data_IF_195074765773
#
_entry.id   IF_195074765773
#
_cell.length_a   1.000
_cell.length_b   1.000
_cell.length_c   1.000
_cell.angle_alpha   90.00
_cell.angle_beta   90.00
_cell.angle_gamma   90.00
#
_symmetry.space_group_name_H-M   'P 1'
#
loop_
_entity.id
_entity.type
_entity.pdbx_description
1 polymer ?
#
# COMPACT_ATOMS: atom_id res chain seq x y z
N UNK A 1 -3.82 -8.84 16.08
CA UNK A 1 -3.24 -9.30 14.39
C UNK A 1 -3.40 -7.78 14.28
N UNK A 2 -2.52 -7.66 13.07
CA UNK A 2 -2.64 -6.06 12.38
C UNK A 2 -2.22 -6.06 11.44
N UNK A 3 -2.36 -4.91 11.09
CA UNK A 3 -2.56 -4.64 9.02
C UNK A 3 -1.07 -4.47 8.62
N UNK A 4 -0.50 -5.31 8.12
CA UNK A 4 0.61 -4.84 7.49
C UNK A 4 0.68 -4.71 5.90
N UNK A 5 1.38 -3.60 5.34
CA UNK A 5 0.77 -3.01 4.22
C UNK A 5 2.40 -2.96 3.27
N UNK A 6 1.99 -3.11 2.27
CA UNK A 6 3.36 -3.24 1.35
C UNK A 6 2.98 -2.65 0.06
N UNK A 7 3.72 -1.84 -0.38
CA UNK A 7 3.22 -1.25 -1.52
C UNK A 7 4.66 -1.51 -2.94
N UNK A 8 4.61 -0.80 -4.11
CA UNK A 8 5.72 -0.64 -5.38
C UNK A 8 5.68 -1.62 -6.41
N UNK A 9 6.56 -2.07 -6.45
CA UNK A 9 6.95 -2.81 -7.39
C UNK A 9 7.36 -4.35 -7.59
N UNK A 10 6.69 -5.50 -8.40
CA UNK A 10 7.64 -6.83 -7.76
C UNK A 10 9.14 -6.36 -7.80
N UNK A 11 9.69 -7.03 -6.90
CA UNK A 11 11.19 -6.87 -5.97
C UNK A 11 12.26 -8.36 -6.07
N UNK A 12 13.08 -9.14 -6.72
CA UNK A 12 13.96 -10.17 -6.44
C UNK A 12 14.53 -9.91 -5.39
N UNK A 13 14.60 -10.90 -3.97
CA UNK A 13 15.27 -10.96 -2.82
C UNK A 13 15.95 -11.47 -2.54
N UNK A 14 17.35 -11.87 -2.44
CA UNK A 14 17.77 -12.96 -2.24
C UNK A 14 17.28 -13.72 -0.57
N UNK A 15 17.37 -14.60 -0.10
CA UNK A 15 17.43 -15.53 0.85
C UNK A 15 18.73 -15.60 1.45
N UNK A 16 18.52 -15.17 2.71
CA UNK A 16 20.15 -15.02 3.18
C UNK A 16 20.61 -16.54 3.87
N UNK A 17 19.44 -17.45 4.26
CA UNK A 17 18.87 -18.95 4.94
C UNK A 17 19.18 -20.03 4.24
N UNK A 18 18.69 -19.68 2.88
CA UNK A 18 18.37 -21.20 2.02
C UNK A 18 19.24 -20.78 0.47
N UNK A 19 20.27 -22.06 0.08
CA UNK A 19 20.46 -21.81 -0.82
C UNK A 19 20.27 -22.95 -2.38
N UNK A 20 20.02 -22.98 -3.49
CA UNK A 20 20.05 -23.13 -4.22
C UNK A 20 20.86 -24.61 -4.27
N UNK A 21 20.75 -25.69 -5.17
CA UNK A 21 22.07 -26.51 -5.36
C UNK A 21 23.27 -26.44 -5.47
N UNK A 22 22.80 -25.36 -6.35
CA UNK A 22 24.30 -24.86 -6.68
C UNK A 22 25.24 -24.34 -5.86
N UNK A 23 24.70 -23.36 -5.15
CA UNK A 23 25.15 -22.65 -3.60
C UNK A 23 24.90 -21.16 -4.02
N UNK A 24 23.74 -20.93 -5.04
CA UNK A 24 23.51 -19.36 -5.18
C UNK A 24 22.51 -19.20 -3.98
N UNK A 25 22.40 -17.70 -3.70
CA UNK A 25 20.73 -17.87 -2.83
C UNK A 25 19.73 -18.14 -3.71
N UNK A 26 18.95 -18.75 -2.78
CA UNK A 26 17.64 -18.69 -3.35
C UNK A 26 16.54 -17.21 -3.40
N UNK A 27 15.92 -16.87 -4.37
CA UNK A 27 15.23 -15.65 -4.78
C UNK A 27 13.76 -15.89 -4.01
N UNK A 28 13.08 -15.06 -3.58
CA UNK A 28 11.57 -14.59 -3.71
C UNK A 28 10.91 -13.73 -4.46
N UNK A 29 10.12 -13.07 -4.30
CA UNK A 29 9.02 -12.00 -4.83
C UNK A 29 8.43 -11.36 -3.88
N UNK A 30 8.32 -10.09 -3.71
CA UNK A 30 8.23 -9.11 -2.92
C UNK A 30 7.73 -7.49 -3.43
N UNK A 31 6.43 -7.59 -3.42
CA UNK A 31 6.55 -6.03 -3.74
C UNK A 31 6.97 -5.24 -2.51
N UNK A 32 7.70 -3.95 -3.01
CA UNK A 32 8.35 -3.03 -2.24
C UNK A 32 8.90 -1.77 -3.00
N UNK A 33 9.94 -0.96 -2.48
CA UNK A 33 10.25 -0.96 -1.66
C UNK A 33 9.66 -0.49 -0.09
N UNK A 34 8.07 -0.22 -0.14
CA UNK A 34 7.40 0.50 0.87
C UNK A 34 6.57 0.15 1.61
N UNK A 35 6.23 -0.31 2.70
CA UNK A 35 6.09 -1.18 3.53
C UNK A 35 5.55 -0.03 4.83
N UNK A 36 4.40 -0.48 5.60
CA UNK A 36 3.41 0.24 6.40
C UNK A 36 3.15 -0.96 7.45
N UNK A 37 3.13 -0.57 8.68
CA UNK A 37 2.15 -1.13 9.61
C UNK A 37 0.76 -0.33 10.39
N UNK A 38 -0.50 -0.76 10.07
CA UNK A 38 -1.36 -0.06 10.86
C UNK A 38 -1.78 1.31 10.38
N UNK A 39 -1.26 1.81 9.38
CA UNK A 39 -1.32 2.81 8.12
C UNK A 39 -3.28 3.10 7.95
N UNK A 40 -3.96 3.27 8.70
CA UNK A 40 -5.29 2.91 8.59
C UNK A 40 -5.82 4.28 7.77
N UNK A 41 -5.83 5.07 7.62
CA UNK A 41 -5.87 6.27 6.49
C UNK A 41 -5.64 5.84 5.33
N UNK A 42 -4.11 5.14 4.82
CA UNK A 42 -4.03 4.85 3.60
C UNK A 42 -4.69 3.62 3.26
N UNK A 43 -4.85 2.90 3.99
CA UNK A 43 -5.77 1.67 3.53
C UNK A 43 -7.21 2.05 3.04
N UNK A 44 -7.91 2.75 4.17
CA UNK A 44 -9.06 3.29 3.38
C UNK A 44 -8.80 4.13 2.16
N UNK A 45 -8.02 4.52 1.70
CA UNK A 45 -7.96 5.19 0.76
C UNK A 45 -7.72 3.94 -1.07
N UNK A 46 -6.98 2.83 0.06
CA UNK A 46 -6.53 1.93 -1.47
C UNK A 46 -7.99 1.35 -1.85
N UNK A 47 -8.81 1.01 -0.30
CA UNK A 47 -9.92 0.17 -0.76
C UNK A 47 -10.99 1.27 -1.23
N UNK A 48 -10.96 2.38 -0.85
CA UNK A 48 -11.86 3.53 -2.14
C UNK A 48 -11.44 3.42 -3.36
N UNK A 49 -10.28 3.09 -3.73
CA UNK A 49 -9.65 3.22 -5.06
C UNK A 49 -9.78 1.54 -5.63
N UNK A 50 -9.70 0.66 -4.93
CA UNK A 50 -10.22 -0.48 -5.24
C UNK A 50 -11.60 -0.84 -5.85
N UNK A 51 -13.09 0.19 -4.81
CA UNK A 51 -13.66 -0.10 -5.40
C UNK A 51 -14.37 0.76 -6.22
N UNK A 52 -14.06 1.75 -6.60
CA UNK A 52 -13.84 2.79 -7.86
C UNK A 52 -13.23 1.83 -9.19
N UNK A 53 -12.23 0.77 -8.79
CA UNK A 53 -11.97 0.19 -10.31
C UNK A 53 -12.69 -0.72 -10.16
N UNK A 54 -13.57 -1.65 -9.23
CA UNK A 54 -13.86 -3.09 -8.89
C UNK A 54 -15.95 -2.79 -8.99
N UNK A 55 -16.37 -1.70 -9.48
CA UNK A 55 -17.86 -1.59 -9.34
C UNK A 55 -18.94 -2.54 -9.20
N UNK A 56 -18.28 -4.09 -10.04
CA UNK A 56 -19.08 -4.74 -9.76
C UNK A 56 -18.63 -5.66 -8.61
N UNK A 57 -17.99 -5.27 -7.45
CA UNK A 57 -17.56 -6.12 -6.38
C UNK A 57 -18.26 -5.88 -4.91
N UNK A 58 -18.90 -7.06 -4.64
CA UNK A 58 -19.54 -6.89 -3.47
C UNK A 58 -19.25 -5.86 -2.38
N UNK A 59 -19.37 -5.35 -1.51
CA UNK A 59 -19.11 -4.69 -0.03
C UNK A 59 -18.07 -5.76 0.98
N UNK A 60 -17.93 -6.65 0.70
CA UNK A 60 -17.39 -8.00 1.50
C UNK A 60 -16.33 -8.04 0.32
N UNK A 61 -16.11 -8.13 -0.70
CA UNK A 61 -15.16 -7.98 -1.71
C UNK A 61 -13.86 -6.77 -1.57
N UNK A 62 -15.32 -5.40 -1.56
CA UNK A 62 -14.40 -4.36 -1.56
C UNK A 62 -13.34 -4.54 0.01
N UNK A 63 -13.93 -4.98 1.33
CA UNK A 63 -13.96 -5.33 2.42
C UNK A 63 -12.36 -5.67 2.66
N UNK A 64 -12.55 -7.00 1.86
CA UNK A 64 -11.56 -7.98 1.78
C UNK A 64 -10.57 -8.08 1.01
N UNK A 65 -10.04 -6.99 0.19
CA UNK A 65 -9.45 -6.21 -0.63
C UNK A 65 -8.00 -6.90 0.16
N UNK A 66 -7.07 -7.59 -0.90
CA UNK A 66 -5.84 -7.92 -1.09
C UNK A 66 -4.48 -7.20 -1.23
N UNK A 67 -5.33 -6.66 -2.61
CA UNK A 67 -4.24 -5.89 -3.91
C UNK A 67 -5.04 -5.23 -4.78
N UNK A 68 -4.41 -4.19 -4.94
CA UNK A 68 -4.97 -3.21 -6.01
C UNK A 68 -3.54 -2.56 -6.87
N UNK A 69 -4.24 -2.23 -8.15
CA UNK A 69 -3.30 -2.07 -9.04
C UNK A 69 -3.41 -0.55 -9.20
N UNK A 70 -2.30 0.27 -9.27
CA UNK A 70 -2.48 1.99 -9.01
C UNK A 70 -2.07 2.49 -10.47
N UNK A 71 -2.72 3.39 -10.81
CA UNK A 71 -2.64 4.12 -12.32
C UNK A 71 -1.83 5.34 -11.40
N UNK A 72 -1.75 5.98 -12.74
CA UNK A 72 -1.11 7.79 -12.35
C UNK A 72 -2.06 8.62 -11.83
N UNK A 73 -3.29 8.40 -12.25
CA UNK A 73 -4.57 9.15 -11.57
C UNK A 73 -5.06 8.96 -10.13
N UNK A 74 -4.64 7.23 -9.79
CA UNK A 74 -4.67 7.23 -8.63
C UNK A 74 -3.32 7.87 -7.99
N UNK A 75 -2.18 7.90 -8.36
CA UNK A 75 -1.00 8.49 -7.30
C UNK A 75 -1.27 9.61 -7.54
N UNK A 76 -1.59 10.86 -8.20
CA UNK A 76 -2.08 12.06 -7.83
C UNK A 76 -3.18 12.39 -6.99
N UNK A 77 -3.66 10.89 -6.92
CA UNK A 77 -5.33 11.14 -5.88
C UNK A 77 -4.14 10.98 -4.61
N UNK A 78 -3.42 10.00 -4.72
CA UNK A 78 -2.79 10.05 -3.21
C UNK A 78 -1.78 11.00 -2.78
N UNK A 79 -0.95 11.94 -4.15
CA UNK A 79 -0.51 12.72 -3.55
C UNK A 79 -1.27 14.01 -2.76
N UNK A 80 -2.29 14.33 -3.41
CA UNK A 80 -3.37 15.37 -2.96
C UNK A 80 -3.81 14.74 -1.35
N UNK A 81 -4.41 13.37 -0.94
CA UNK A 81 -4.85 12.75 0.46
C UNK A 81 -3.47 13.23 1.52
N UNK A 82 -2.32 12.51 0.76
CA UNK A 82 -1.07 12.86 2.12
C UNK A 82 -1.12 13.89 2.30
N UNK A 83 -1.08 15.69 1.37
CA UNK A 83 -1.06 16.68 1.49
C UNK A 83 -2.42 17.38 2.79
N UNK A 84 -3.28 15.79 2.37
CA UNK A 84 -4.38 16.66 3.41
C UNK A 84 -4.29 15.42 4.92
N UNK A 85 -3.49 14.82 4.96
CA UNK A 85 -3.32 14.22 5.59
C UNK A 85 -4.32 12.75 6.07
N UNK A 86 -4.77 12.40 4.91
CA UNK A 86 -6.02 11.34 4.37
C UNK A 86 -7.09 12.25 4.76
N UNK A 87 -7.51 13.13 5.22
CA UNK A 87 -8.51 13.45 6.54
C UNK A 87 -9.58 12.84 5.72
N UNK A 88 -10.06 12.86 4.81
CA UNK A 88 -11.04 11.94 3.70
C UNK A 88 -11.38 10.49 4.17
N UNK A 89 -10.22 10.43 4.23
CA UNK A 89 -9.93 8.59 4.90
C UNK A 89 -10.16 8.24 6.20
N UNK A 90 -10.74 8.51 6.81
CA UNK A 90 -10.49 8.28 8.38
C UNK A 90 -11.45 6.92 8.55
N UNK A 91 -11.16 6.24 9.26
CA UNK A 91 -11.61 5.04 9.54
C UNK A 91 -12.28 5.00 10.46
N UNK A 92 -14.06 5.39 10.78
CA UNK A 92 -14.91 5.25 11.98
C UNK A 92 -14.74 4.23 12.54
N UNK A 93 -14.94 4.28 13.80
CA UNK A 93 -15.50 3.28 14.96
C UNK A 93 -14.05 2.21 14.78
N UNK A 94 -14.02 1.25 16.16
CA UNK A 94 -12.89 0.52 17.04
C UNK A 94 -12.12 -0.63 15.87
N UNK A 95 -12.07 -0.54 14.63
CA UNK A 95 -11.71 -1.63 13.62
C UNK A 95 -10.54 -1.40 13.80
N UNK A 96 -9.64 -0.93 13.63
CA UNK A 96 -8.69 -0.41 13.56
C UNK A 96 -7.80 0.00 14.91
N UNK A 97 -8.20 1.47 15.32
CA UNK A 97 -7.87 2.32 16.32
C UNK A 97 -8.74 3.41 16.79
N UNK A 98 -8.36 4.37 17.61
CA UNK A 98 -8.78 5.49 17.90
C UNK A 98 -8.73 6.59 16.91
N UNK A 99 -9.17 7.67 16.66
CA UNK A 99 -8.92 8.70 16.26
C UNK A 99 -7.44 9.39 15.79
N UNK A 100 -7.11 9.53 17.19
CA UNK A 100 -5.78 9.72 17.52
C UNK A 100 -4.43 8.91 17.06
N UNK A 101 -5.16 7.88 17.14
CA UNK A 101 -3.75 6.63 16.28
C UNK A 101 -3.57 6.72 14.84
N UNK A 102 -5.23 7.28 13.94
CA UNK A 102 -4.93 7.17 12.96
C UNK A 102 -4.40 8.47 12.50
N UNK A 103 -4.75 9.77 13.15
CA UNK A 103 -3.84 10.79 12.85
C UNK A 103 -2.15 10.51 12.96
N UNK A 104 -2.09 9.95 14.14
CA UNK A 104 -0.70 9.48 14.70
C UNK A 104 0.59 8.77 13.28
N UNK A 105 -0.41 7.63 12.87
CA UNK A 105 0.22 7.28 11.80
C UNK A 105 0.16 7.95 10.41
N UNK A 106 -1.00 9.04 9.96
CA UNK A 106 -0.52 9.69 9.04
C UNK A 106 0.59 10.54 8.91
N UNK A 107 0.47 11.24 10.29
CA UNK A 107 1.89 11.92 10.77
C UNK A 107 3.10 11.60 10.51
N UNK A 108 3.40 10.03 11.17
CA UNK A 108 4.64 9.43 11.26
C UNK A 108 5.03 8.84 9.78
N UNK A 109 4.00 8.30 9.10
CA UNK A 109 4.45 7.64 7.99
C UNK A 109 5.01 9.21 6.51
N UNK A 110 4.30 10.25 6.83
CA UNK A 110 3.87 11.25 5.71
C UNK A 110 5.29 11.18 4.85
N UNK A 111 6.36 10.98 5.27
CA UNK A 111 7.34 11.09 4.38
C UNK A 111 7.53 10.19 4.00
N UNK A 112 7.29 8.72 4.12
CA UNK A 112 7.53 7.60 3.46
C UNK A 112 6.25 7.54 2.19
N UNK A 113 5.23 8.15 2.86
CA UNK A 113 4.35 7.89 1.78
C UNK A 113 4.58 9.37 0.67
N UNK A 114 5.12 10.42 0.69
CA UNK A 114 5.78 11.27 -0.12
C UNK A 114 6.60 10.40 -1.31
N UNK A 115 7.65 9.68 -0.65
CA UNK A 115 8.88 8.69 -1.32
C UNK A 115 7.66 7.71 -2.09
N UNK A 116 7.03 7.75 -1.43
CA UNK A 116 6.02 6.10 -2.06
C UNK A 116 5.49 6.91 -3.64
N UNK A 117 4.74 8.30 -3.59
CA UNK A 117 4.32 8.89 -4.72
C UNK A 117 5.54 8.92 -5.55
N UNK A 118 6.68 9.53 -5.55
CA UNK A 118 7.76 9.94 -6.48
C UNK A 118 8.03 8.73 -6.97
N UNK A 119 8.02 7.53 -6.08
CA UNK A 119 8.64 6.41 -6.78
C UNK A 119 7.49 5.93 -7.43
N UNK A 120 6.32 6.32 -7.34
CA UNK A 120 5.33 5.61 -8.33
C UNK A 120 5.27 6.04 -9.60
N UNK A 121 5.43 7.64 -9.68
CA UNK A 121 5.31 8.30 -10.77
C UNK A 121 6.63 7.98 -11.36
N UNK A 122 7.48 7.93 -10.97
CA UNK A 122 8.84 7.24 -11.81
C UNK A 122 8.39 6.00 -12.59
N UNK A 123 8.16 4.95 -11.97
CA UNK A 123 7.92 3.71 -12.38
C UNK A 123 6.46 3.91 -13.09
N UNK A 124 5.70 4.37 -13.33
CA UNK A 124 4.43 4.44 -13.88
C UNK A 124 5.21 5.35 -15.48
N UNK A 125 5.91 6.21 -15.55
CA UNK A 125 6.77 6.79 -16.16
C UNK A 125 7.45 5.94 -17.35
N UNK A 126 7.75 4.75 -16.83
CA UNK A 126 8.29 3.71 -17.29
C UNK A 126 7.51 2.79 -18.03
N UNK A 127 5.93 2.90 -17.67
CA UNK A 127 5.12 1.52 -17.78
C UNK A 127 5.53 0.45 -16.87
N UNK A 128 6.06 0.67 -16.11
CA UNK A 128 6.13 -0.27 -15.05
C UNK A 128 4.60 -0.26 -14.10
N UNK A 129 4.51 -1.75 -13.80
CA UNK A 129 3.19 -1.90 -12.99
C UNK A 129 3.67 -1.32 -11.04
N UNK A 130 2.58 -0.97 -11.01
CA UNK A 130 2.61 -0.36 -9.63
C UNK A 130 0.96 -1.08 -8.44
N UNK A 131 1.42 -1.60 -7.38
CA UNK A 131 0.69 -2.06 -6.33
C UNK A 131 0.62 -1.82 -5.34
N UNK A 132 -0.54 -2.19 -4.28
CA UNK A 132 -0.76 -2.11 -3.22
C UNK A 132 -1.34 -3.37 -2.65
N UNK A 133 -0.27 -4.25 -1.59
CA UNK A 133 -0.75 -5.09 -1.00
C UNK A 133 -0.87 -4.87 0.30
N UNK A 134 -1.86 -6.02 1.40
CA UNK A 134 -1.80 -5.92 2.42
C UNK A 134 -2.33 -7.61 2.94
N UNK A 135 -2.27 -7.74 4.44
CA UNK A 135 -2.36 -8.49 4.93
C UNK A 135 -2.67 -8.65 6.25
N UNK A 136 -3.66 -8.76 6.86
CA UNK A 136 -4.11 -8.88 8.38
C UNK A 136 -3.87 -9.73 9.33
#
# INVERSE_FOLDING_TARGET
>A
MGLDQSAGKWMEVECSHFKNDDGTPETYQVYGPFDWRKHARLHMFMIETYNRKHQDATDEQVWHMQEVELDSEDIDRLEKAIENKYYDYFCEGGFFFGHQFQEEQATYYEKQDKNFVKFAKKELAKDNVVKYTCSW
#
